data_IF_730999232844
#
_entry.id   IF_730999232844
#
_cell.length_a   1.000
_cell.length_b   1.000
_cell.length_c   1.000
_cell.angle_alpha   90.00
_cell.angle_beta   90.00
_cell.angle_gamma   90.00
#
_symmetry.space_group_name_H-M   'P 1'
#
loop_
_entity.id
_entity.type
_entity.pdbx_description
1 polymer ?
#
# COMPACT_ATOMS: atom_id res chain seq x y z
N UNK A 1 7.99 13.43 -22.28
CA UNK A 1 6.57 13.71 -21.30
C UNK A 1 7.07 12.62 -19.88
N UNK A 2 7.55 11.40 -20.25
CA UNK A 2 7.73 10.74 -19.31
C UNK A 2 9.27 10.79 -18.38
N UNK A 3 9.95 10.98 -19.70
CA UNK A 3 11.63 11.31 -18.53
C UNK A 3 11.15 12.34 -17.63
N UNK A 4 10.90 13.35 -17.94
CA UNK A 4 10.47 14.71 -17.27
C UNK A 4 9.28 14.10 -16.27
N UNK A 5 8.68 13.38 -16.33
CA UNK A 5 7.48 12.82 -15.20
C UNK A 5 9.05 12.18 -14.41
N UNK A 6 9.83 11.25 -14.93
CA UNK A 6 10.56 10.45 -13.57
C UNK A 6 11.28 11.34 -12.97
N UNK A 7 11.87 12.75 -13.56
CA UNK A 7 13.25 13.79 -12.87
C UNK A 7 11.86 14.56 -11.97
N UNK A 8 11.05 14.39 -12.01
CA UNK A 8 9.62 15.73 -11.26
C UNK A 8 9.74 14.42 -10.10
N UNK A 9 9.39 13.47 -10.37
CA UNK A 9 8.76 12.45 -9.25
C UNK A 9 9.58 11.60 -8.59
N UNK A 10 10.77 11.54 -9.12
CA UNK A 10 11.72 10.57 -7.82
C UNK A 10 13.06 11.18 -8.06
N UNK A 11 13.97 11.10 -9.59
CA UNK A 11 15.09 12.10 -9.37
C UNK A 11 15.59 13.22 -8.59
N UNK A 12 14.67 14.18 -8.40
CA UNK A 12 14.51 15.27 -7.41
C UNK A 12 13.84 14.89 -6.09
N UNK A 13 13.37 13.58 -5.76
CA UNK A 13 13.33 13.50 -4.42
C UNK A 13 13.67 12.26 -3.38
N UNK A 14 14.93 13.05 -2.32
CA UNK A 14 15.70 11.80 -2.23
C UNK A 14 14.52 10.42 -0.84
N UNK A 15 13.33 11.25 -0.92
CA UNK A 15 11.79 10.30 -0.27
C UNK A 15 11.75 9.62 -1.31
N UNK A 16 11.45 9.54 -2.43
CA UNK A 16 10.60 8.66 -3.43
C UNK A 16 12.11 7.79 -3.97
N UNK A 17 13.36 8.50 -3.69
CA UNK A 17 14.52 7.88 -4.15
C UNK A 17 14.67 6.32 -3.09
N UNK A 18 14.87 7.23 -2.06
CA UNK A 18 14.76 5.60 -0.84
C UNK A 18 13.42 4.84 -1.07
N UNK A 19 12.33 5.44 -1.27
CA UNK A 19 11.22 4.39 -1.39
C UNK A 19 11.07 3.55 -2.43
N UNK A 20 12.31 3.75 -3.90
CA UNK A 20 12.18 2.75 -4.64
C UNK A 20 13.15 1.84 -4.20
N UNK A 21 14.34 2.28 -3.79
CA UNK A 21 15.30 1.47 -3.43
C UNK A 21 14.74 0.33 -1.94
N UNK A 22 13.65 0.91 -1.12
CA UNK A 22 13.02 0.03 -0.43
C UNK A 22 12.30 -0.96 -0.88
N UNK A 23 11.67 -0.51 -2.03
CA UNK A 23 10.41 -1.60 -2.71
C UNK A 23 11.49 -2.45 -3.46
N UNK A 24 12.72 -2.07 -4.26
CA UNK A 24 13.16 -3.20 -4.96
C UNK A 24 14.09 -4.18 -3.84
N UNK A 25 14.01 -3.80 -2.55
CA UNK A 25 14.97 -4.52 -1.91
C UNK A 25 13.72 -5.44 -0.55
N UNK A 26 12.45 -4.82 -0.70
CA UNK A 26 11.62 -6.00 0.05
C UNK A 26 10.67 -7.18 -0.98
N UNK A 27 10.86 -6.64 -2.25
CA UNK A 27 10.47 -7.13 -3.68
C UNK A 27 11.64 -7.62 -4.25
N UNK A 28 12.67 -8.83 -3.87
CA UNK A 28 13.85 -9.68 -4.98
C UNK A 28 13.65 -9.88 -6.24
N UNK A 29 12.22 -10.21 -6.21
CA UNK A 29 11.92 -11.52 -7.53
C UNK A 29 10.45 -10.68 -7.92
N UNK A 30 9.18 -10.00 -7.44
CA UNK A 30 8.37 -9.86 -7.72
C UNK A 30 8.58 -8.69 -8.63
N UNK A 31 7.56 -8.49 -9.32
CA UNK A 31 7.37 -7.20 -10.31
C UNK A 31 6.86 -5.72 -9.61
N UNK A 32 6.70 -5.76 -8.09
CA UNK A 32 6.08 -4.74 -7.80
C UNK A 32 7.83 -4.30 -6.96
N UNK A 33 8.74 -5.06 -6.90
CA UNK A 33 9.81 -4.22 -6.60
C UNK A 33 10.28 -2.86 -7.38
N UNK A 34 9.52 -2.87 -8.99
CA UNK A 34 10.30 -2.14 -10.04
C UNK A 34 9.34 -0.90 -9.86
N UNK A 35 9.44 0.33 -10.21
CA UNK A 35 8.70 1.51 -9.40
C UNK A 35 8.23 1.73 -11.36
N UNK A 36 6.32 2.29 -10.68
CA UNK A 36 5.61 2.43 -12.12
C UNK A 36 5.97 3.06 -13.24
N UNK A 37 6.64 3.71 -12.93
CA UNK A 37 7.38 4.83 -13.88
C UNK A 37 8.52 4.06 -14.67
N UNK A 38 9.29 3.49 -14.65
CA UNK A 38 10.54 2.54 -14.85
C UNK A 38 11.89 3.26 -14.74
N UNK A 39 12.61 2.71 -14.90
CA UNK A 39 14.26 3.10 -14.74
C UNK A 39 14.35 4.09 -15.75
N UNK A 40 15.18 5.18 -15.94
CA UNK A 40 15.73 6.35 -16.47
C UNK A 40 15.86 5.46 -17.88
N UNK A 41 17.04 4.57 -17.83
CA UNK A 41 17.64 3.88 -18.69
C UNK A 41 16.62 3.34 -19.62
N UNK A 42 15.38 2.57 -18.44
CA UNK A 42 14.42 1.72 -19.44
C UNK A 42 13.79 2.87 -20.38
N UNK A 43 13.56 3.67 -19.34
CA UNK A 43 12.42 4.48 -20.30
C UNK A 43 13.43 5.40 -21.72
N UNK A 44 14.35 5.68 -21.56
CA UNK A 44 15.21 6.51 -22.61
C UNK A 44 15.42 5.27 -23.56
N UNK A 45 15.54 4.07 -23.40
CA UNK A 45 14.78 2.92 -24.38
C UNK A 45 13.42 2.71 -25.17
N UNK A 46 12.65 3.15 -24.49
CA UNK A 46 11.38 3.03 -24.89
C UNK A 46 10.95 4.11 -26.53
N UNK A 47 9.89 2.72 -26.93
CA UNK A 47 10.28 3.23 -28.40
C UNK A 47 8.29 3.14 -28.70
N UNK A 48 7.53 3.77 -29.58
CA UNK A 48 6.65 3.69 -29.91
C UNK A 48 5.74 2.41 -30.64
N UNK A 49 6.22 1.63 -30.85
CA UNK A 49 6.39 0.02 -31.20
C UNK A 49 6.04 -0.56 -30.02
N UNK A 50 6.72 -0.36 -29.09
CA UNK A 50 7.01 -0.99 -27.60
C UNK A 50 5.25 -0.42 -26.66
N UNK A 51 5.19 1.02 -26.92
CA UNK A 51 3.75 1.20 -26.20
C UNK A 51 2.91 0.56 -27.38
N UNK A 52 2.47 0.91 -28.36
CA UNK A 52 1.60 0.26 -29.33
C UNK A 52 1.77 -1.40 -29.15
N UNK A 53 2.51 -2.09 -29.11
CA UNK A 53 2.61 -3.55 -28.93
C UNK A 53 2.44 -3.74 -27.34
N UNK A 54 2.39 -3.00 -26.03
CA UNK A 54 1.77 -2.84 -25.17
C UNK A 54 0.24 -2.44 -25.06
N UNK A 55 0.08 -1.75 -25.62
CA UNK A 55 -1.50 -1.48 -26.11
C UNK A 55 -2.45 -2.50 -26.46
N UNK A 56 -2.08 -2.77 -28.21
CA UNK A 56 -2.82 -4.06 -28.47
C UNK A 56 -2.61 -5.36 -27.76
N UNK A 57 -1.51 -5.17 -26.62
CA UNK A 57 -1.75 -6.70 -26.36
C UNK A 57 -2.72 -6.70 -24.57
N UNK A 58 -2.98 -5.98 -24.38
CA UNK A 58 -3.11 -5.16 -23.05
C UNK A 58 -4.81 -4.76 -22.82
N UNK A 59 -4.94 -3.76 -23.48
CA UNK A 59 -5.98 -2.76 -23.51
C UNK A 59 -7.14 -3.90 -24.39
N UNK A 60 -7.93 -4.58 -24.42
CA UNK A 60 -8.87 -5.29 -25.18
C UNK A 60 -10.18 -5.18 -24.33
N UNK A 61 -11.57 -5.67 -24.66
CA UNK A 61 -12.58 -5.75 -23.95
C UNK A 61 -12.46 -6.80 -23.04
N UNK A 62 -11.67 -8.03 -23.52
CA UNK A 62 -11.68 -8.78 -22.51
C UNK A 62 -10.92 -8.80 -21.02
N UNK A 63 -10.15 -8.16 -21.29
CA UNK A 63 -9.55 -7.45 -19.64
C UNK A 63 -9.72 -6.31 -19.34
N UNK A 64 -10.81 -5.81 -19.77
CA UNK A 64 -11.64 -4.24 -19.54
C UNK A 64 -12.60 -4.30 -18.36
N UNK A 65 -12.74 -3.54 -17.29
CA UNK A 65 -13.49 -3.46 -16.33
C UNK A 65 -14.36 -1.83 -16.37
N UNK A 66 -15.45 -1.79 -17.08
CA UNK A 66 -16.06 -0.41 -17.08
C UNK A 66 -16.97 -0.51 -15.25
N UNK A 67 -16.88 1.14 -14.81
CA UNK A 67 -17.44 1.72 -13.66
C UNK A 67 -17.54 2.48 -13.75
N UNK A 68 -18.95 2.84 -14.03
CA UNK A 68 -20.18 4.06 -13.97
C UNK A 68 -20.22 5.03 -12.27
N UNK A 69 -20.07 5.84 -12.21
CA UNK A 69 -20.70 6.57 -10.75
C UNK A 69 -21.10 7.57 -11.62
N UNK A 70 -22.51 8.15 -11.00
CA UNK A 70 -23.38 9.65 -11.51
C UNK A 70 -24.46 9.54 -11.27
N UNK A 71 -25.17 10.50 -11.62
CA UNK A 71 -26.46 10.74 -12.06
C UNK A 71 -27.29 9.92 -13.15
N UNK A 72 -27.57 8.27 -13.11
CA UNK A 72 -27.65 7.45 -14.28
C UNK A 72 -28.22 6.21 -14.15
N UNK A 73 -29.01 6.09 -14.86
CA UNK A 73 -29.53 4.24 -14.05
C UNK A 73 -28.88 3.47 -14.85
N UNK A 74 -28.96 2.20 -14.63
CA UNK A 74 -28.31 0.90 -15.05
C UNK A 74 -28.34 0.38 -16.08
N UNK A 75 -29.83 0.99 -17.03
CA UNK A 75 -30.12 0.49 -18.10
C UNK A 75 -29.60 1.44 -18.95
N UNK A 76 -29.59 2.64 -18.77
CA UNK A 76 -28.79 3.85 -19.90
C UNK A 76 -27.86 3.42 -19.79
N UNK A 77 -26.93 3.33 -18.72
CA UNK A 77 -25.43 3.04 -18.93
C UNK A 77 -25.34 1.71 -20.03
N UNK A 78 -26.19 0.56 -19.71
CA UNK A 78 -26.06 -0.65 -20.44
C UNK A 78 -26.32 -0.25 -21.97
N UNK A 79 -27.33 0.53 -22.14
CA UNK A 79 -27.16 0.82 -23.71
C UNK A 79 -26.28 1.61 -24.05
N UNK A 80 -26.02 2.88 -23.76
CA UNK A 80 -24.86 3.51 -24.27
C UNK A 80 -23.36 2.84 -24.17
N UNK A 81 -23.07 1.93 -23.20
CA UNK A 81 -21.85 1.31 -22.97
C UNK A 81 -22.08 -0.22 -24.14
N UNK A 82 -22.97 -1.13 -24.59
CA UNK A 82 -23.52 -1.38 -26.22
C UNK A 82 -23.12 -0.69 -27.13
N UNK A 83 -23.55 0.23 -27.45
CA UNK A 83 -23.49 1.40 -28.05
C UNK A 83 -21.84 2.15 -28.81
N UNK A 84 -21.31 1.78 -27.79
CA UNK A 84 -19.81 2.75 -27.82
C UNK A 84 -18.81 1.26 -27.50
N UNK A 85 -18.63 1.22 -25.90
CA UNK A 85 -17.25 -0.10 -26.09
C UNK A 85 -18.01 -1.50 -26.22
N UNK A 86 -19.17 -1.86 -26.12
CA UNK A 86 -19.64 -3.42 -27.02
C UNK A 86 -19.20 -2.88 -28.33
N UNK A 87 -19.24 -1.89 -29.39
CA UNK A 87 -18.86 -2.28 -30.75
C UNK A 87 -17.47 -2.52 -30.73
N UNK A 88 -16.33 -2.37 -29.50
CA UNK A 88 -15.02 -3.01 -29.81
C UNK A 88 -14.94 -4.58 -30.04
N UNK A 89 -14.34 -4.88 -31.32
CA UNK A 89 -14.41 -6.26 -31.15
C UNK A 89 -13.36 -7.66 -30.22
N UNK A 90 -13.46 -8.05 -30.04
CA UNK A 90 -13.13 -9.04 -28.96
C UNK A 90 -11.74 -9.48 -29.94
N UNK A 91 -10.53 -9.33 -29.24
CA UNK A 91 -9.11 -9.81 -29.94
C UNK A 91 -8.56 -11.19 -29.14
N UNK A 92 -9.69 -12.00 -28.42
CA UNK A 92 -9.40 -13.39 -28.28
C UNK A 92 -9.25 -13.43 -26.87
N UNK A 93 -8.66 -14.21 -26.21
CA UNK A 93 -8.89 -14.24 -24.44
C UNK A 93 -7.94 -13.29 -24.10
N UNK A 94 -8.26 -13.21 -22.75
CA UNK A 94 -7.85 -12.88 -21.74
C UNK A 94 -6.31 -12.76 -21.45
N UNK A 95 -5.75 -11.57 -21.79
CA UNK A 95 -4.07 -11.79 -21.63
C UNK A 95 -3.66 -12.83 -20.84
N UNK A 96 -2.64 -13.57 -20.70
CA UNK A 96 -1.77 -14.29 -19.03
C UNK A 96 -0.84 -13.56 -18.69
N UNK A 97 -0.61 -13.26 -17.70
CA UNK A 97 0.73 -12.49 -16.83
C UNK A 97 1.11 -13.57 -15.94
N UNK A 98 2.78 -13.96 -16.68
CA UNK A 98 3.68 -14.93 -15.87
C UNK A 98 4.08 -13.51 -14.92
N UNK A 99 3.41 -13.93 -13.15
CA UNK A 99 3.53 -13.27 -12.24
C UNK A 99 4.47 -14.35 -11.54
N UNK A 100 5.75 -13.67 -11.20
CA UNK A 100 6.55 -15.00 -10.34
C UNK A 100 6.49 -14.56 -8.77
N UNK A 101 6.36 -15.61 -7.60
CA UNK A 101 5.94 -15.36 -6.35
C UNK A 101 6.90 -14.88 -5.41
N UNK A 102 6.83 -14.15 -5.05
CA UNK A 102 8.25 -13.33 -4.09
C UNK A 102 8.13 -14.16 -2.58
N UNK A 103 9.21 -14.64 -3.05
CA UNK A 103 9.61 -15.66 -2.03
C UNK A 103 9.63 -15.09 -0.11
N UNK A 104 9.38 -15.73 0.88
CA UNK A 104 9.42 -15.19 2.28
C UNK A 104 10.92 -14.61 2.44
N UNK A 105 10.78 -13.61 3.03
CA UNK A 105 11.87 -12.64 3.27
C UNK A 105 12.84 -13.63 4.54
N UNK A 106 14.10 -13.85 4.90
CA UNK A 106 14.72 -15.09 5.33
C UNK A 106 15.49 -14.09 6.91
N UNK A 107 16.24 -12.89 6.50
CA UNK A 107 16.84 -12.00 6.92
C UNK A 107 16.36 -10.24 6.91
N UNK A 108 16.29 -9.68 7.85
CA UNK A 108 16.54 -7.91 8.07
C UNK A 108 17.16 -7.73 6.87
N UNK A 109 17.04 -6.62 6.47
CA UNK A 109 17.65 -5.52 5.55
C UNK A 109 17.40 -4.39 6.01
N UNK A 110 18.46 -3.82 5.47
CA UNK A 110 18.70 -1.83 5.28
C UNK A 110 19.08 -1.38 3.86
N UNK A 111 18.45 -0.35 3.94
CA UNK A 111 18.55 0.45 2.73
C UNK A 111 19.02 1.92 3.63
N UNK A 112 19.87 2.59 2.95
CA UNK A 112 20.41 4.10 4.12
C UNK A 112 20.42 4.81 2.51
N UNK A 113 20.00 5.91 2.63
CA UNK A 113 19.48 7.17 1.54
C UNK A 113 20.87 8.50 1.93
N UNK A 114 21.90 8.74 1.97
CA UNK A 114 21.94 10.35 2.40
C UNK A 114 21.98 11.22 1.07
N UNK A 115 21.47 11.98 1.15
CA UNK A 115 21.32 13.42 0.11
C UNK A 115 21.50 14.84 0.86
N UNK A 116 21.99 15.77 0.23
CA UNK A 116 22.47 17.33 0.65
C UNK A 116 21.01 17.57 0.59
N UNK A 117 19.90 17.76 -0.14
CA UNK A 117 18.84 18.19 -0.29
C UNK A 117 17.70 17.54 1.12
N UNK A 118 18.22 16.83 1.60
CA UNK A 118 17.29 16.05 2.87
C UNK A 118 17.52 17.09 4.03
N UNK A 119 16.29 17.98 4.40
CA UNK A 119 16.21 18.87 5.87
C UNK A 119 16.09 17.80 6.71
N UNK A 120 14.87 16.95 6.37
CA UNK A 120 15.25 16.55 7.91
C UNK A 120 14.58 14.65 7.76
N UNK A 121 15.58 13.90 8.67
CA UNK A 121 15.96 12.56 8.66
C UNK A 121 14.13 11.79 9.00
N UNK A 122 14.22 10.57 8.12
CA UNK A 122 13.39 9.74 8.25
C UNK A 122 13.42 8.14 7.78
N UNK A 123 12.90 7.79 9.11
CA UNK A 123 12.55 6.14 9.17
C UNK A 123 11.40 5.34 8.37
N UNK A 124 11.94 4.26 7.61
CA UNK A 124 10.78 3.67 6.68
C UNK A 124 10.96 2.43 7.32
N UNK A 125 9.93 1.64 7.84
CA UNK A 125 10.33 0.65 7.90
C UNK A 125 9.04 -0.58 6.88
N UNK A 126 9.40 -1.62 6.18
CA UNK A 126 8.51 -2.04 5.19
C UNK A 126 8.60 -3.45 5.60
N UNK A 127 7.36 -4.14 5.54
CA UNK A 127 7.10 -5.75 5.22
C UNK A 127 6.34 -6.20 4.29
N UNK A 128 6.86 -7.38 3.81
CA UNK A 128 5.70 -8.22 2.54
C UNK A 128 4.40 -9.09 3.50
N UNK A 129 3.34 -8.41 2.86
CA UNK A 129 2.49 -8.51 3.37
C UNK A 129 1.35 -9.21 2.23
N UNK A 130 0.21 -10.18 2.65
CA UNK A 130 -0.85 -10.62 1.65
C UNK A 130 -1.65 -9.30 1.65
N UNK A 131 -2.07 -9.30 0.42
CA UNK A 131 -3.42 -8.94 -0.34
C UNK A 131 -4.38 -9.22 0.37
N UNK A 132 -6.06 -9.09 -0.12
CA UNK A 132 -7.02 -9.49 -0.09
C UNK A 132 -7.35 -10.96 -0.88
N UNK A 133 -6.60 -10.63 -2.36
CA UNK A 133 -6.14 -12.05 -3.10
C UNK A 133 -5.31 -13.00 -2.80
N UNK A 134 -4.26 -12.70 -1.62
CA UNK A 134 -3.82 -13.63 -1.09
C UNK A 134 -3.77 -14.21 0.10
N UNK A 135 -4.38 -13.54 1.33
CA UNK A 135 -4.75 -14.13 2.39
C UNK A 135 -5.66 -14.74 2.22
N UNK A 136 -5.70 -15.68 3.74
CA UNK A 136 -6.13 -16.58 4.53
C UNK A 136 -7.93 -15.67 4.77
N UNK A 137 -9.02 -16.07 5.09
CA UNK A 137 -10.18 -15.33 5.30
C UNK A 137 -10.38 -14.98 6.71
N UNK A 138 -9.94 -13.24 6.72
CA UNK A 138 -10.22 -12.71 7.86
C UNK A 138 -8.78 -11.97 8.28
N UNK A 139 -7.76 -12.47 7.52
CA UNK A 139 -6.33 -12.39 7.82
C UNK A 139 -6.05 -10.78 7.48
N UNK A 140 -6.42 -10.39 6.04
CA UNK A 140 -6.49 -8.88 5.37
C UNK A 140 -7.44 -8.12 6.17
N UNK A 141 -8.38 -8.34 6.74
CA UNK A 141 -9.25 -7.31 7.88
C UNK A 141 -8.06 -7.25 9.44
N UNK A 142 -8.19 -8.18 9.49
CA UNK A 142 -7.35 -8.48 10.88
C UNK A 142 -6.28 -7.35 10.40
N UNK A 143 -4.98 -7.26 9.25
CA UNK A 143 -3.90 -6.25 8.98
C UNK A 143 -4.45 -5.09 9.12
N UNK A 144 -5.62 -4.79 8.40
CA UNK A 144 -6.14 -3.21 8.03
C UNK A 144 -6.51 -2.94 9.42
N UNK A 145 -7.56 -3.42 10.35
CA UNK A 145 -7.26 -2.88 11.92
C UNK A 145 -6.19 -2.91 12.84
N UNK A 146 -5.10 -3.69 12.49
CA UNK A 146 -3.87 -3.90 12.87
C UNK A 146 -2.96 -2.16 12.59
N UNK A 147 -3.49 -2.18 11.11
CA UNK A 147 -2.79 -1.10 10.78
C UNK A 147 -3.23 0.21 11.19
N UNK A 148 -4.94 0.63 11.41
CA UNK A 148 -5.71 1.72 12.15
C UNK A 148 -5.31 1.36 13.08
N UNK A 149 -5.17 0.66 14.42
CA UNK A 149 -4.00 0.73 15.42
C UNK A 149 -3.17 1.12 15.35
N UNK A 150 -2.31 0.82 14.77
CA UNK A 150 -0.50 1.66 14.51
C UNK A 150 -0.61 2.89 14.01
N UNK A 151 -0.94 3.01 13.01
CA UNK A 151 -0.98 4.01 12.87
C UNK A 151 -1.49 5.04 11.37
N UNK A 152 -2.41 4.44 11.03
CA UNK A 152 -2.98 5.07 10.17
C UNK A 152 -4.26 6.35 10.07
N UNK A 153 -4.15 6.86 11.52
CA UNK A 153 -4.64 7.99 11.76
C UNK A 153 -3.74 8.37 13.20
N UNK A 154 -4.15 9.97 13.80
CA UNK A 154 -3.77 10.72 14.48
C UNK A 154 -4.09 9.92 16.24
N UNK A 155 -5.03 9.35 15.82
CA UNK A 155 -4.98 8.31 17.27
C UNK A 155 -4.25 7.04 17.16
N UNK A 156 -3.52 6.61 16.41
CA UNK A 156 -2.85 5.45 16.40
C UNK A 156 -1.47 5.42 17.16
N UNK A 157 -1.46 4.32 17.94
CA UNK A 157 -0.48 4.30 18.75
C UNK A 157 1.09 4.96 18.46
N UNK A 158 1.32 4.84 17.38
CA UNK A 158 2.54 5.45 16.95
C UNK A 158 2.47 7.09 17.07
N UNK A 159 1.74 7.27 16.46
CA UNK A 159 1.08 8.80 17.16
C UNK A 159 1.17 9.28 18.39
N UNK A 160 0.43 8.51 19.08
CA UNK A 160 -0.15 8.92 20.32
C UNK A 160 1.43 8.85 21.45
N UNK A 161 2.47 7.37 21.16
CA UNK A 161 3.48 7.24 21.87
C UNK A 161 4.50 7.87 21.60
N UNK A 162 4.67 8.16 20.15
CA UNK A 162 5.85 8.88 20.02
C UNK A 162 5.88 10.12 19.57
N UNK A 163 5.01 10.72 19.46
CA UNK A 163 4.37 12.07 18.53
C UNK A 163 4.15 13.06 20.45
N UNK A 164 3.16 12.18 20.53
CA UNK A 164 2.27 12.94 21.80
C UNK A 164 3.20 12.72 23.49
N UNK A 165 2.96 11.40 23.79
CA UNK A 165 3.94 11.46 25.20
C UNK A 165 5.23 11.05 25.32
N UNK A 166 6.48 10.47 24.56
CA UNK A 166 7.62 10.79 24.97
C UNK A 166 7.98 12.02 23.68
N UNK A 167 7.30 12.51 22.77
CA UNK A 167 8.18 13.64 22.14
C UNK A 167 9.31 13.34 21.16
N UNK A 168 9.15 11.92 20.82
CA UNK A 168 10.40 11.51 20.16
C UNK A 168 10.71 11.97 18.74
N UNK A 169 9.09 11.45 18.37
CA UNK A 169 8.98 11.85 16.72
C UNK A 169 8.16 13.37 16.57
N UNK A 170 8.40 14.00 15.20
CA UNK A 170 7.37 14.77 14.76
C UNK A 170 6.39 14.25 13.73
N UNK A 171 6.14 13.57 13.40
CA UNK A 171 5.25 12.28 12.80
C UNK A 171 5.42 11.17 12.66
N UNK A 172 4.20 10.36 12.46
CA UNK A 172 4.49 8.59 12.82
C UNK A 172 3.40 8.12 12.14
N UNK A 173 3.47 7.35 11.50
CA UNK A 173 2.12 6.40 10.98
C UNK A 173 2.11 5.28 10.44
N UNK A 174 1.22 4.61 9.71
CA UNK A 174 1.23 3.42 9.19
C UNK A 174 0.30 3.48 7.74
N UNK A 175 0.57 2.29 7.34
CA UNK A 175 0.02 2.47 5.60
C UNK A 175 -0.29 0.63 5.47
N UNK A 176 -1.18 0.22 5.00
CA UNK A 176 -1.13 -1.36 4.01
C UNK A 176 -1.81 -1.26 2.66
N UNK A 177 -1.50 -1.87 1.58
CA UNK A 177 -1.72 -2.33 0.72
C UNK A 177 -2.62 -3.21 0.30
N UNK A 178 -3.81 -3.38 0.97
CA UNK A 178 -4.54 -4.58 0.63
C UNK A 178 -5.40 -5.10 -0.52
N UNK A 179 -5.06 -3.87 -0.90
CA UNK A 179 -5.97 -4.19 -2.27
C UNK A 179 -4.85 -4.18 -3.11
N UNK A 180 -4.56 -5.27 -3.87
CA UNK A 180 -3.48 -5.67 -4.89
C UNK A 180 -3.55 -7.22 -5.59
N UNK A 181 -3.06 -7.66 -6.36
CA UNK A 181 -3.35 -8.97 -7.09
C UNK A 181 -2.66 -9.99 -6.28
N UNK A 182 -1.34 -9.52 -6.37
CA UNK A 182 -0.42 -10.49 -5.05
C UNK A 182 -0.17 -10.21 -4.24
N UNK A 183 0.92 -10.74 -3.19
CA UNK A 183 1.38 -10.22 -2.02
C UNK A 183 1.48 -9.02 -2.42
N UNK A 184 1.76 -8.08 -1.27
CA UNK A 184 1.86 -6.55 -1.69
C UNK A 184 2.28 -5.85 0.27
N UNK A 185 2.42 -4.98 0.42
CA UNK A 185 3.17 -4.09 1.61
C UNK A 185 3.08 -3.43 2.53
N UNK A 186 3.00 -3.67 3.60
CA UNK A 186 2.79 -2.95 5.31
C UNK A 186 3.86 -2.29 5.44
N UNK A 187 3.64 -0.80 5.23
CA UNK A 187 4.53 0.44 5.72
C UNK A 187 4.38 1.20 6.90
N UNK A 188 5.89 1.46 7.58
CA UNK A 188 5.73 2.41 8.68
C UNK A 188 6.26 3.25 8.48
N UNK A 189 6.05 4.71 8.84
CA UNK A 189 7.42 5.40 9.25
C UNK A 189 7.25 6.65 10.29
N UNK A 190 8.43 7.14 10.42
CA UNK A 190 7.99 7.87 11.36
C UNK A 190 9.74 9.26 11.02
N UNK A 191 9.24 10.23 11.48
CA UNK A 191 10.26 11.23 11.56
C UNK A 191 10.82 11.96 12.90
N UNK A 192 12.08 11.83 13.42
CA UNK A 192 12.92 12.11 14.73
C UNK A 192 12.85 13.39 14.61
N UNK A 193 12.17 13.96 16.12
CA UNK A 193 12.81 15.18 16.49
C UNK A 193 14.10 15.66 16.79
N UNK A 194 14.33 17.31 16.11
CA UNK A 194 15.85 17.29 16.65
C UNK A 194 16.65 16.60 17.76
N UNK A 195 17.71 16.36 17.57
CA UNK A 195 18.71 15.20 18.54
C UNK A 195 18.47 14.04 18.84
N UNK A 196 17.26 13.67 17.85
CA UNK A 196 16.69 12.00 18.10
C UNK A 196 17.41 10.74 16.91
N UNK A 197 17.84 10.48 17.54
CA UNK A 197 18.71 9.33 16.03
C UNK A 197 17.79 8.46 15.53
N UNK A 198 18.36 7.67 14.23
CA UNK A 198 16.68 7.02 13.61
C UNK A 198 16.93 6.01 14.00
N UNK A 199 18.32 5.32 15.01
CA UNK A 199 18.38 3.85 15.57
C UNK A 199 17.12 4.00 16.82
N UNK A 200 17.75 4.96 17.40
CA UNK A 200 16.88 5.39 18.85
C UNK A 200 15.21 5.17 18.38
N UNK A 201 14.84 6.16 17.40
CA UNK A 201 13.56 6.15 16.73
C UNK A 201 13.16 4.62 16.45
N UNK A 202 14.00 3.78 15.59
CA UNK A 202 13.59 2.69 15.19
C UNK A 202 13.13 1.50 16.50
N UNK A 203 14.02 1.42 17.54
CA UNK A 203 14.01 0.87 18.59
C UNK A 203 12.78 1.17 19.10
N UNK A 204 12.03 2.26 19.48
CA UNK A 204 11.07 2.99 19.71
C UNK A 204 9.80 2.41 19.13
N UNK A 205 9.43 2.52 17.69
CA UNK A 205 9.11 1.81 16.79
C UNK A 205 8.69 0.63 16.70
N UNK A 206 9.85 -0.17 16.72
CA UNK A 206 9.56 -2.20 17.02
C UNK A 206 9.74 -1.96 18.56
N UNK A 207 9.50 -1.96 19.63
CA UNK A 207 8.86 -1.68 20.66
C UNK A 207 7.45 -2.08 20.91
N UNK A 208 6.82 -0.68 20.01
CA UNK A 208 5.69 -0.70 20.18
C UNK A 208 4.67 -1.80 19.24
N UNK A 209 5.13 -2.17 18.29
CA UNK A 209 5.04 -3.48 17.12
C UNK A 209 5.58 -4.65 18.35
N UNK A 210 6.17 -4.76 19.38
CA UNK A 210 6.50 -5.91 19.49
C UNK A 210 5.35 -6.37 20.98
N UNK A 211 4.94 -5.17 21.74
CA UNK A 211 4.16 -4.97 22.54
C UNK A 211 2.25 -5.46 21.56
N UNK A 212 2.33 -4.61 20.72
CA UNK A 212 1.30 -5.21 19.99
C UNK A 212 1.09 -6.93 19.22
N UNK A 213 1.87 -7.60 19.00
CA UNK A 213 2.31 -9.20 18.66
C UNK A 213 2.24 -10.00 20.49
N UNK A 214 2.57 -9.42 21.38
CA UNK A 214 3.06 -9.77 22.51
C UNK A 214 1.54 -10.21 23.39
N UNK A 215 0.53 -8.64 23.52
CA UNK A 215 -0.63 -8.40 24.03
C UNK A 215 -1.73 -8.15 23.59
N UNK A 216 -2.81 -8.76 23.73
CA UNK A 216 -3.93 -8.33 22.96
C UNK A 216 -4.45 -6.79 23.36
N UNK A 217 -4.85 -6.21 22.20
CA UNK A 217 -5.71 -5.07 22.12
C UNK A 217 -6.60 -5.13 22.67
N UNK A 218 -6.44 -3.64 23.88
CA UNK A 218 -8.18 -3.80 24.67
C UNK A 218 -9.25 -3.34 23.99
N UNK A 219 -10.88 -3.82 24.55
CA UNK A 219 -11.56 -3.59 23.62
C UNK A 219 -12.21 -2.37 23.20
N UNK A 220 -11.66 -1.46 24.24
CA UNK A 220 -12.11 -0.04 23.80
C UNK A 220 -11.52 0.41 22.69
N UNK A 221 -10.69 0.38 22.41
CA UNK A 221 -9.40 0.54 21.31
C UNK A 221 -9.60 -0.02 20.41
N UNK A 222 -9.65 -1.39 20.36
CA UNK A 222 -10.50 -2.09 18.85
C UNK A 222 -11.42 -1.53 18.08
N UNK A 223 -12.76 -1.54 19.41
CA UNK A 223 -14.04 -0.94 18.81
C UNK A 223 -13.73 0.63 18.18
N UNK A 224 -13.01 1.68 18.62
CA UNK A 224 -12.59 2.67 17.80
C UNK A 224 -12.19 2.49 16.94
N UNK A 225 -11.07 1.68 16.56
CA UNK A 225 -10.52 0.99 15.16
C UNK A 225 -11.46 0.69 13.99
N UNK A 226 -12.34 0.12 14.35
CA UNK A 226 -13.19 -0.93 14.02
C UNK A 226 -14.42 0.58 13.42
N UNK A 227 -14.80 0.70 14.46
CA UNK A 227 -15.76 2.24 13.78
C UNK A 227 -15.25 2.96 12.63
N UNK A 228 -13.71 3.31 13.03
CA UNK A 228 -13.19 4.97 12.73
C UNK A 228 -12.99 3.81 10.80
N UNK A 229 -12.64 2.72 10.59
CA UNK A 229 -12.44 1.77 9.59
C UNK A 229 -13.60 2.05 9.03
N UNK A 230 -14.59 1.46 9.20
CA UNK A 230 -16.66 1.43 8.77
C UNK A 230 -16.84 2.82 8.53
N UNK A 231 -16.80 3.52 9.23
CA UNK A 231 -17.40 5.70 9.24
C UNK A 231 -16.71 5.84 8.07
N UNK A 232 -15.27 5.49 7.84
CA UNK A 232 -14.39 6.19 7.02
C UNK A 232 -14.87 5.65 5.82
N UNK A 233 -15.00 4.44 5.50
CA UNK A 233 -15.83 3.69 4.12
C UNK A 233 -17.42 4.18 3.90
N UNK A 234 -18.10 4.45 4.95
CA UNK A 234 -19.29 5.21 4.54
C UNK A 234 -19.23 6.48 4.10
N UNK A 235 -18.53 7.24 4.51
CA UNK A 235 -18.46 8.48 3.83
C UNK A 235 -17.71 8.55 3.10
N UNK A 236 -16.93 7.51 2.22
CA UNK A 236 -16.49 7.83 1.44
C UNK A 236 -17.26 7.20 -0.11
N UNK A 237 -18.50 6.92 0.26
CA UNK A 237 -19.90 6.30 -0.66
C UNK A 237 -20.53 8.18 -1.24
N UNK A 238 -19.98 8.54 -0.02
CA UNK A 238 -20.52 10.45 -0.74
C UNK A 238 -20.08 10.83 -1.57
N UNK A 239 -18.58 10.23 -2.41
CA UNK A 239 -18.13 10.86 -3.32
C UNK A 239 -18.15 9.61 -4.55
N UNK A 240 -18.61 10.13 -5.97
CA UNK A 240 -19.09 9.16 -6.69
C UNK A 240 -17.85 8.65 -7.64
N UNK A 241 -16.67 9.46 -7.39
CA UNK A 241 -14.82 9.10 -7.92
C UNK A 241 -14.83 8.22 -6.63
N UNK A 242 -15.02 8.43 -5.56
CA UNK A 242 -14.38 7.42 -4.51
C UNK A 242 -15.35 5.75 -4.70
N UNK A 243 -16.24 6.07 -4.58
CA UNK A 243 -17.10 4.80 -5.17
C UNK A 243 -16.47 3.72 -6.98
N UNK A 244 -16.49 4.92 -7.36
CA UNK A 244 -15.87 3.57 -8.93
C UNK A 244 -14.60 3.61 -8.66
N UNK A 245 -13.81 4.18 -7.93
CA UNK A 245 -12.34 3.82 -7.56
C UNK A 245 -12.47 2.88 -6.88
N UNK A 246 -12.86 2.70 -5.61
CA UNK A 246 -13.21 1.54 -4.63
C UNK A 246 -13.68 -0.18 -5.66
N UNK A 247 -14.47 -0.14 -6.15
CA UNK A 247 -15.13 -0.59 -6.85
C UNK A 247 -14.47 -1.56 -7.85
N UNK A 248 -13.78 -0.63 -8.48
CA UNK A 248 -13.09 -0.50 -10.07
C UNK A 248 -11.48 -0.88 -9.56
N UNK A 249 -11.04 -0.93 -8.69
CA UNK A 249 -9.80 -1.35 -8.28
C UNK A 249 -9.83 -2.64 -7.23
N UNK A 250 -10.91 -2.75 -6.68
CA UNK A 250 -11.18 -4.55 -6.17
C UNK A 250 -11.42 -5.39 -7.75
N UNK A 251 -12.32 -4.87 -8.64
CA UNK A 251 -12.51 -5.96 -9.28
C UNK A 251 -11.40 -6.13 -10.64
N UNK A 252 -10.52 -4.96 -10.32
CA UNK A 252 -9.52 -5.03 -11.26
C UNK A 252 -8.47 -5.96 -10.91
N UNK A 253 -8.52 -6.01 -9.01
CA UNK A 253 -7.37 -7.15 -8.35
C UNK A 253 -7.40 -8.52 -8.11
N UNK A 254 -8.69 -8.93 -8.33
CA UNK A 254 -9.49 -9.58 -8.59
C UNK A 254 -10.59 -10.17 -7.53
N UNK A 255 -10.81 -9.02 -6.38
CA UNK A 255 -11.83 -9.28 -5.98
C UNK A 255 -13.51 -9.19 -6.52
N UNK A 256 -14.75 -9.40 -5.46
CA UNK A 256 -16.10 -9.26 -6.38
C UNK A 256 -16.50 -8.14 -5.68
N UNK A 257 -17.77 -7.55 -6.47
CA UNK A 257 -19.07 -6.54 -5.98
C UNK A 257 -19.37 -7.33 -4.16
N UNK A 258 -19.49 -8.40 -3.79
CA UNK A 258 -19.90 -8.90 -2.55
C UNK A 258 -18.87 -8.73 -1.77
N UNK A 259 -17.78 -9.15 -2.19
CA UNK A 259 -15.91 -8.89 -1.29
C UNK A 259 -16.39 -7.26 -1.08
N UNK A 260 -16.72 -6.25 -1.63
CA UNK A 260 -16.33 -4.77 -1.15
C UNK A 260 -17.79 -4.73 -0.26
N UNK A 261 -19.01 -5.40 -0.44
CA UNK A 261 -20.16 -5.14 0.20
C UNK A 261 -20.13 -5.67 1.32
N UNK A 262 -19.48 -6.90 1.50
CA UNK A 262 -19.59 -7.55 2.91
C UNK A 262 -18.44 -6.81 4.01
N UNK A 263 -17.43 -5.80 3.60
CA UNK A 263 -16.15 -5.96 3.95
C UNK A 263 -16.77 -5.01 5.46
N UNK A 264 -17.33 -4.20 5.27
CA UNK A 264 -17.72 -3.65 6.59
C UNK A 264 -18.24 -4.64 7.84
N UNK A 265 -19.00 -5.71 7.43
CA UNK A 265 -18.95 -7.02 8.55
C UNK A 265 -17.72 -7.50 9.09
N UNK A 266 -16.93 -8.24 8.26
CA UNK A 266 -15.79 -8.45 7.76
C UNK A 266 -14.81 -7.53 8.75
N UNK A 267 -14.63 -6.19 8.78
CA UNK A 267 -13.84 -5.74 10.16
C UNK A 267 -14.81 -5.53 11.16
N UNK A 268 -16.11 -6.16 11.40
CA UNK A 268 -16.96 -5.72 12.57
C UNK A 268 -16.58 -7.20 13.47
N UNK A 269 -16.44 -8.03 12.49
CA UNK A 269 -15.92 -9.69 13.20
C UNK A 269 -14.76 -9.69 13.32
N UNK A 270 -13.75 -8.54 13.41
CA UNK A 270 -12.59 -8.90 13.54
C UNK A 270 -12.26 -8.69 15.08
N UNK A 271 -11.72 -9.52 15.57
CA UNK A 271 -11.01 -9.80 17.62
C UNK A 271 -9.49 -9.48 17.44
N UNK A 272 -9.59 -9.48 19.31
CA UNK A 272 -8.37 -8.77 19.52
C UNK A 272 -7.35 -9.83 19.06
N UNK A 273 -7.56 -11.06 19.11
CA UNK A 273 -6.76 -12.23 19.09
C UNK A 273 -6.18 -12.37 17.53
N UNK A 274 -7.07 -12.16 16.68
CA UNK A 274 -6.84 -11.81 15.22
C UNK A 274 -5.80 -10.54 14.81
N UNK A 275 -6.07 -9.84 15.45
CA UNK A 275 -4.96 -8.52 15.51
C UNK A 275 -3.83 -8.70 15.98
N UNK A 276 -3.34 -9.56 16.96
CA UNK A 276 -2.44 -9.73 18.00
C UNK A 276 -1.43 -11.08 17.11
N UNK A 277 -2.40 -12.07 16.23
CA UNK A 277 -2.10 -12.74 15.68
C UNK A 277 -1.32 -12.48 14.36
N UNK A 278 -1.97 -11.75 13.73
CA UNK A 278 -1.67 -10.94 12.29
C UNK A 278 -0.11 -10.24 12.43
N UNK A 279 -0.28 -9.42 14.13
CA UNK A 279 1.52 -8.82 14.66
C UNK A 279 2.16 -9.79 14.32
N UNK A 280 1.94 -10.74 15.11
CA UNK A 280 3.44 -11.42 15.42
C UNK A 280 3.26 -12.24 14.28
N UNK A 281 3.05 -12.46 13.06
CA UNK A 281 3.14 -13.20 12.01
C UNK A 281 3.98 -12.34 10.83
N UNK A 282 2.82 -11.33 10.80
CA UNK A 282 3.35 -10.26 9.84
C UNK A 282 4.87 -9.36 10.33
N UNK A 283 4.40 -8.66 11.14
CA UNK A 283 5.75 -7.39 11.44
C UNK A 283 6.74 -8.38 12.75
N UNK A 284 7.02 -9.59 11.91
CA UNK A 284 8.43 -10.14 12.44
C UNK A 284 9.72 -9.28 12.07
N UNK A 285 10.60 -8.76 12.60
CA UNK A 285 11.81 -7.97 12.51
C UNK A 285 12.43 -8.79 11.26
N UNK A 286 12.67 -10.22 11.43
CA UNK A 286 13.89 -10.76 10.24
C UNK A 286 13.10 -10.80 8.79
N UNK A 287 11.37 -10.47 8.52
CA UNK A 287 10.91 -10.34 7.49
C UNK A 287 10.55 -8.39 7.14
N UNK A 288 11.84 -7.40 7.78
CA UNK A 288 11.83 -6.48 7.65
C UNK A 288 12.97 -5.82 7.07
N UNK A 289 12.36 -4.84 5.76
CA UNK A 289 13.15 -3.31 4.90
C UNK A 289 13.00 -2.54 6.03
N UNK A 290 14.50 -2.03 6.22
CA UNK A 290 14.50 -0.84 7.12
C UNK A 290 15.13 0.24 6.11
N UNK A 291 14.85 1.30 6.32
CA UNK A 291 15.16 2.46 5.02
C UNK A 291 15.20 3.98 5.64
N UNK A 292 16.47 4.02 6.01
CA UNK A 292 16.69 5.39 6.83
C UNK A 292 17.04 6.40 5.25
N UNK A 293 16.86 7.77 5.49
CA UNK A 293 17.08 8.97 4.73
C UNK A 293 17.91 9.76 5.61
N UNK A 294 18.86 9.88 5.60
CA UNK A 294 19.28 11.23 6.31
C UNK A 294 20.23 12.23 5.44
N UNK A 295 20.21 13.64 5.92
CA UNK A 295 20.93 14.21 5.45
C UNK A 295 22.65 14.10 5.18
N UNK A 296 23.54 14.46 3.77
CA UNK A 296 24.77 14.37 4.01
C UNK A 296 25.46 15.73 4.25
N UNK A 297 25.94 15.69 5.41
CA UNK A 297 26.83 16.61 6.04
C UNK A 297 28.10 16.54 4.98
N UNK A 298 28.27 15.77 3.95
CA UNK A 298 29.57 16.42 3.31
C UNK A 298 29.99 16.62 2.52
N UNK A 299 28.60 16.87 1.92
CA UNK A 299 28.29 18.10 0.42
C UNK A 299 28.68 18.94 0.53
#
# INVERSE_FOLDING_TARGET
VVIEERRMRTDTDPAAELGEALAATLFTHHPYGKPIIGYMHEIEGLKREDALTYYRRFYTPENAILVVAGDVTKDEVVTLAKETYGKIPARGEKPSRLRPREPDPRSARRVTLADPKVEQPSLQLAWLAPSYTTASKGEAEALEVLVQLIGASGTGRLHRKLVMEEAVAVAAGAWYQSTAVDRSRLLLYAVPRPGITLDALEARVLAIIEEMAKTPVGDNELRRAKTRLVADAIYAQDSQSSLARMYGSALATGSTVDDVKSWPDLIEAVDAASVQKAAATWLHPHRMVTGYLLKDEAA
#
